data_IF_423989626836
#
_entry.id   IF_423989626836
#
_cell.length_a   1.000
_cell.length_b   1.000
_cell.length_c   1.000
_cell.angle_alpha   90.00
_cell.angle_beta   90.00
_cell.angle_gamma   90.00
#
_symmetry.space_group_name_H-M   'P 1'
#
loop_
_entity.id
_entity.type
_entity.pdbx_description
1 polymer ?
2 non-polymer ?
3 water ?
#
# COMPACT_ATOMS: atom_id res chain seq x y z
N UNK A 3 14.64 -10.56 15.62
CA UNK A 3 13.61 -9.48 15.40
C UNK A 3 12.78 -9.68 14.12
N UNK A 4 13.00 -10.79 13.43
CA UNK A 4 12.21 -11.14 12.21
C UNK A 4 10.91 -11.85 12.55
N UNK A 5 9.92 -11.78 11.65
CA UNK A 5 8.67 -12.51 11.77
C UNK A 5 8.61 -13.50 10.64
N UNK A 6 8.10 -14.69 10.91
CA UNK A 6 7.87 -15.74 9.88
C UNK A 6 6.36 -15.96 9.84
N UNK A 7 5.92 -16.76 8.88
CA UNK A 7 4.45 -16.94 8.73
C UNK A 7 3.93 -17.60 10.04
N UNK A 8 4.76 -18.45 10.65
CA UNK A 8 4.34 -19.18 11.89
C UNK A 8 4.27 -18.30 13.12
N UNK A 9 4.86 -17.11 13.07
CA UNK A 9 4.81 -16.14 14.18
C UNK A 9 4.01 -14.87 13.92
N UNK A 10 3.42 -14.74 12.73
CA UNK A 10 2.78 -13.49 12.34
C UNK A 10 1.42 -13.33 13.02
N UNK A 11 1.19 -12.17 13.62
CA UNK A 11 -0.16 -11.79 14.06
C UNK A 11 -0.31 -10.29 13.77
N UNK A 12 -1.47 -9.86 13.27
CA UNK A 12 -1.63 -8.38 13.07
C UNK A 12 -2.43 -7.85 14.29
N UNK A 13 -2.40 -6.54 14.53
CA UNK A 13 -3.00 -5.99 15.74
C UNK A 13 -4.45 -6.43 15.76
N UNK A 14 -4.98 -6.93 16.90
CA UNK A 14 -6.38 -7.42 17.04
C UNK A 14 -7.44 -6.32 17.00
N UNK A 15 -7.03 -5.10 17.31
CA UNK A 15 -7.92 -3.95 17.41
C UNK A 15 -7.58 -2.88 16.38
N UNK A 16 -7.66 -3.17 15.05
CA UNK A 16 -7.12 -2.11 14.12
C UNK A 16 -7.73 -0.71 14.32
N UNK A 17 -8.98 -0.69 14.76
CA UNK A 17 -9.61 0.60 15.06
C UNK A 17 -8.87 1.51 16.05
N UNK A 18 -8.26 0.95 17.10
CA UNK A 18 -7.59 1.82 18.11
C UNK A 18 -6.38 2.50 17.50
N UNK A 19 -5.71 1.80 16.57
CA UNK A 19 -4.56 2.31 15.82
C UNK A 19 -4.93 3.38 14.84
N UNK A 20 -6.08 3.21 14.16
CA UNK A 20 -6.55 4.27 13.30
C UNK A 20 -6.77 5.52 14.16
N UNK A 21 -7.40 5.34 15.32
CA UNK A 21 -7.75 6.48 16.19
C UNK A 21 -6.51 7.24 16.66
N UNK A 22 -5.51 6.47 17.07
CA UNK A 22 -4.21 6.95 17.55
C UNK A 22 -3.38 7.63 16.45
N UNK A 23 -3.14 6.93 15.34
CA UNK A 23 -2.11 7.37 14.39
C UNK A 23 -2.59 8.05 13.08
N UNK A 24 -3.90 7.96 12.79
CA UNK A 24 -4.43 8.26 11.45
C UNK A 24 -5.50 9.29 11.55
N UNK A 25 -5.56 9.94 12.72
CA UNK A 25 -6.55 10.97 12.96
C UNK A 25 -6.05 12.38 12.62
N UNK A 26 -4.74 12.53 12.61
CA UNK A 26 -4.07 13.83 12.54
C UNK A 26 -4.95 15.05 12.35
N UNK A 31 1.47 13.93 17.20
CA UNK A 31 2.21 14.95 16.44
C UNK A 31 3.35 14.36 15.61
N UNK A 32 4.26 13.61 16.25
CA UNK A 32 5.25 12.86 15.49
C UNK A 32 4.59 11.96 14.41
N UNK A 33 3.50 11.28 14.78
CA UNK A 33 2.80 10.42 13.82
C UNK A 33 2.12 11.24 12.73
N UNK A 34 1.59 12.42 13.08
CA UNK A 34 0.95 13.27 12.09
C UNK A 34 1.94 13.71 11.08
N UNK A 35 3.12 14.09 11.57
CA UNK A 35 4.24 14.52 10.73
C UNK A 35 4.66 13.43 9.75
N UNK A 36 4.71 12.19 10.23
CA UNK A 36 5.17 11.10 9.41
C UNK A 36 4.12 10.85 8.32
N UNK A 37 2.85 10.89 8.71
CA UNK A 37 1.76 10.64 7.76
C UNK A 37 1.78 11.71 6.65
N UNK A 38 2.00 12.97 7.05
CA UNK A 38 2.12 14.05 6.03
C UNK A 38 3.21 13.75 5.02
N UNK A 39 4.38 13.33 5.50
CA UNK A 39 5.48 13.04 4.62
C UNK A 39 5.11 11.91 3.68
N UNK A 40 4.44 10.86 4.21
CA UNK A 40 4.06 9.72 3.36
C UNK A 40 3.11 10.20 2.26
N UNK A 41 2.13 11.02 2.67
CA UNK A 41 1.11 11.47 1.73
C UNK A 41 1.75 12.37 0.63
N UNK A 42 2.70 13.24 1.00
CA UNK A 42 3.39 14.04 -0.04
C UNK A 42 4.13 13.15 -1.03
N UNK A 43 4.76 12.09 -0.51
CA UNK A 43 5.50 11.16 -1.35
C UNK A 43 4.60 10.38 -2.29
N UNK A 44 3.45 9.92 -1.75
CA UNK A 44 2.52 9.19 -2.58
C UNK A 44 1.93 10.12 -3.69
N UNK A 45 1.72 11.39 -3.36
CA UNK A 45 1.30 12.38 -4.37
C UNK A 45 2.32 12.39 -5.49
N UNK A 46 3.60 12.52 -5.15
CA UNK A 46 4.57 12.56 -6.21
C UNK A 46 4.58 11.28 -7.07
N UNK A 47 4.56 10.11 -6.42
CA UNK A 47 4.62 8.85 -7.20
C UNK A 47 3.45 8.74 -8.17
N UNK A 48 2.25 8.95 -7.62
CA UNK A 48 1.04 8.65 -8.42
C UNK A 48 0.58 9.80 -9.28
N UNK A 49 0.93 11.05 -8.93
CA UNK A 49 0.39 12.17 -9.75
C UNK A 49 1.46 12.81 -10.58
N UNK A 50 2.75 12.64 -10.26
CA UNK A 50 3.84 13.23 -11.10
C UNK A 50 4.70 12.23 -11.83
N UNK A 51 4.99 11.09 -11.22
CA UNK A 51 6.13 10.27 -11.70
C UNK A 51 5.75 9.27 -12.82
N UNK A 52 4.53 9.34 -13.31
CA UNK A 52 4.16 8.40 -14.41
C UNK A 52 3.70 6.99 -14.00
N UNK A 53 3.51 6.77 -12.68
CA UNK A 53 3.02 5.45 -12.23
C UNK A 53 1.46 5.47 -12.42
N UNK A 54 0.96 4.79 -13.44
CA UNK A 54 -0.44 4.88 -13.79
C UNK A 54 -0.75 3.63 -14.59
N UNK A 55 -2.04 3.35 -14.72
CA UNK A 55 -2.42 2.17 -15.51
C UNK A 55 -3.86 1.88 -15.21
N UNK A 56 -4.34 0.73 -15.69
CA UNK A 56 -5.67 0.32 -15.40
C UNK A 56 -5.89 -0.29 -14.00
N UNK A 57 -4.92 -1.10 -13.52
CA UNK A 57 -5.19 -1.98 -12.35
C UNK A 57 -4.03 -1.89 -11.39
N UNK A 58 -4.31 -1.40 -10.15
CA UNK A 58 -3.28 -1.43 -9.09
C UNK A 58 -3.73 -2.43 -8.05
N UNK A 59 -2.80 -3.22 -7.54
CA UNK A 59 -3.13 -4.14 -6.41
C UNK A 59 -2.32 -3.67 -5.22
N UNK A 60 -3.03 -3.34 -4.13
CA UNK A 60 -2.36 -2.85 -2.88
C UNK A 60 -2.20 -4.11 -2.04
N UNK A 61 -0.97 -4.54 -1.84
CA UNK A 61 -0.70 -5.78 -1.07
C UNK A 61 -0.51 -5.47 0.41
N UNK A 62 -1.23 -6.20 1.30
CA UNK A 62 -1.00 -5.90 2.74
C UNK A 62 -1.47 -4.51 3.13
N UNK A 63 -2.68 -4.18 2.67
CA UNK A 63 -3.27 -2.87 2.87
C UNK A 63 -3.35 -2.50 4.38
N UNK A 64 -3.42 -3.50 5.24
CA UNK A 64 -3.74 -3.14 6.64
C UNK A 64 -5.18 -2.62 6.69
N UNK A 65 -5.52 -1.90 7.77
CA UNK A 65 -6.85 -1.30 7.91
C UNK A 65 -6.96 0.14 7.34
N UNK A 66 -5.98 0.55 6.48
CA UNK A 66 -5.89 2.00 6.15
C UNK A 66 -6.30 2.17 4.64
N UNK A 67 -6.75 3.38 4.30
CA UNK A 67 -6.98 3.74 2.89
C UNK A 67 -6.12 4.95 2.45
N UNK A 68 -5.34 5.55 3.38
CA UNK A 68 -4.60 6.82 3.07
C UNK A 68 -3.65 6.57 1.90
N UNK A 69 -3.19 5.34 1.77
CA UNK A 69 -2.14 5.02 0.74
C UNK A 69 -2.74 4.91 -0.66
N UNK A 70 -4.07 5.05 -0.77
CA UNK A 70 -4.78 4.93 -2.07
C UNK A 70 -5.34 6.23 -2.58
N UNK A 71 -5.29 7.27 -1.75
CA UNK A 71 -6.01 8.48 -2.09
C UNK A 71 -5.47 9.20 -3.35
N UNK A 72 -4.15 9.38 -3.44
CA UNK A 72 -3.58 9.86 -4.72
C UNK A 72 -3.58 8.77 -5.78
N UNK A 73 -3.36 7.51 -5.39
CA UNK A 73 -3.32 6.47 -6.43
C UNK A 73 -4.63 6.37 -7.28
N UNK A 74 -5.79 6.65 -6.70
CA UNK A 74 -7.04 6.52 -7.48
C UNK A 74 -7.14 7.65 -8.53
N UNK A 75 -6.23 8.61 -8.49
CA UNK A 75 -6.10 9.59 -9.62
C UNK A 75 -5.57 8.92 -10.85
N UNK A 76 -4.80 7.85 -10.68
CA UNK A 76 -4.05 7.29 -11.73
C UNK A 76 -4.38 5.84 -12.11
N UNK A 77 -5.22 5.19 -11.29
CA UNK A 77 -5.68 3.80 -11.54
C UNK A 77 -7.21 3.73 -11.44
N UNK A 78 -7.86 3.29 -12.53
CA UNK A 78 -9.35 3.10 -12.65
C UNK A 78 -9.79 2.00 -11.70
N UNK A 79 -8.92 0.99 -11.54
CA UNK A 79 -9.27 -0.16 -10.69
C UNK A 79 -8.21 -0.41 -9.65
N UNK A 80 -8.66 -0.58 -8.42
CA UNK A 80 -7.72 -0.89 -7.27
C UNK A 80 -8.27 -2.11 -6.57
N UNK A 81 -7.37 -3.05 -6.25
CA UNK A 81 -7.77 -4.22 -5.40
C UNK A 81 -7.03 -4.04 -4.08
N UNK A 82 -7.76 -4.12 -2.97
CA UNK A 82 -7.09 -4.00 -1.65
C UNK A 82 -7.05 -5.39 -1.02
N UNK A 83 -6.01 -5.68 -0.25
CA UNK A 83 -5.80 -7.09 0.18
C UNK A 83 -5.14 -7.11 1.54
N UNK A 84 -5.35 -8.21 2.29
CA UNK A 84 -4.68 -8.37 3.56
C UNK A 84 -4.79 -9.80 4.02
N UNK A 85 -3.81 -10.26 4.81
CA UNK A 85 -3.84 -11.63 5.31
C UNK A 85 -4.87 -11.76 6.45
N UNK A 86 -5.20 -10.65 7.08
CA UNK A 86 -5.99 -10.78 8.32
C UNK A 86 -7.36 -10.23 8.16
N UNK A 87 -8.33 -11.02 8.56
CA UNK A 87 -9.69 -10.60 8.42
C UNK A 87 -10.14 -9.34 9.08
N UNK A 88 -9.59 -9.02 10.24
CA UNK A 88 -9.99 -7.83 10.96
C UNK A 88 -9.56 -6.56 10.17
N UNK A 89 -8.47 -6.65 9.41
CA UNK A 89 -8.05 -5.48 8.55
C UNK A 89 -9.00 -5.36 7.42
N UNK A 90 -9.35 -6.47 6.77
CA UNK A 90 -10.31 -6.36 5.68
C UNK A 90 -11.67 -5.80 6.15
N UNK A 91 -12.11 -6.21 7.33
CA UNK A 91 -13.40 -5.67 7.82
C UNK A 91 -13.39 -4.16 8.06
N UNK A 92 -12.28 -3.65 8.51
CA UNK A 92 -12.14 -2.26 8.78
C UNK A 92 -12.20 -1.51 7.44
N UNK A 93 -11.58 -2.09 6.39
CA UNK A 93 -11.66 -1.45 5.08
C UNK A 93 -13.08 -1.48 4.54
N UNK A 94 -13.76 -2.61 4.68
CA UNK A 94 -15.08 -2.74 4.12
C UNK A 94 -16.12 -1.82 4.81
N UNK A 95 -15.98 -1.58 6.11
CA UNK A 95 -16.92 -0.66 6.83
C UNK A 95 -16.81 0.70 6.16
N UNK A 96 -15.56 1.12 5.86
CA UNK A 96 -15.37 2.40 5.17
C UNK A 96 -15.82 2.38 3.69
N UNK A 97 -15.45 1.36 2.92
CA UNK A 97 -15.82 1.34 1.51
C UNK A 97 -17.35 1.35 1.37
N UNK A 98 -18.01 0.66 2.28
CA UNK A 98 -19.48 0.55 2.18
C UNK A 98 -20.19 1.69 2.88
N UNK A 99 -19.40 2.65 3.33
CA UNK A 99 -19.88 3.89 3.97
C UNK A 99 -20.80 3.60 5.17
N UNK A 100 -20.41 2.65 6.00
CA UNK A 100 -21.13 2.37 7.23
C UNK A 100 -20.87 3.42 8.30
N UNK A 101 -21.93 3.78 9.09
CA UNK A 101 -21.74 4.71 10.22
C UNK A 101 -20.62 4.33 11.21
N UNK A 102 -20.34 3.03 11.42
CA UNK A 102 -19.28 2.58 12.33
C UNK A 102 -17.81 2.69 11.77
N UNK A 103 -17.70 3.08 10.49
CA UNK A 103 -16.36 3.19 9.84
C UNK A 103 -15.52 4.28 10.47
N UNK A 104 -14.20 4.14 10.38
CA UNK A 104 -13.26 5.18 10.77
C UNK A 104 -13.50 6.46 9.96
N UNK A 105 -13.26 7.62 10.59
CA UNK A 105 -13.49 8.87 9.91
C UNK A 105 -12.12 9.32 9.25
N UNK A 106 -12.03 9.06 7.96
CA UNK A 106 -10.82 9.46 7.23
C UNK A 106 -10.87 10.93 6.72
N UNK A 107 -11.95 11.70 7.02
CA UNK A 107 -12.11 13.12 6.64
C UNK A 107 -10.89 14.00 6.70
N UNK A 108 -10.23 14.11 7.84
CA UNK A 108 -9.08 14.98 7.94
C UNK A 108 -7.98 14.63 6.91
N UNK A 109 -7.77 13.32 6.73
CA UNK A 109 -6.63 12.88 5.84
C UNK A 109 -7.06 13.13 4.41
N UNK A 110 -8.33 12.80 4.12
CA UNK A 110 -8.90 13.06 2.81
C UNK A 110 -8.80 14.53 2.46
N UNK A 111 -9.18 15.39 3.40
CA UNK A 111 -9.04 16.85 3.14
C UNK A 111 -7.63 17.29 2.85
N UNK A 112 -6.68 16.71 3.58
CA UNK A 112 -5.34 17.07 3.44
C UNK A 112 -4.83 16.65 2.04
N UNK A 113 -5.19 15.44 1.58
CA UNK A 113 -4.83 15.03 0.23
C UNK A 113 -5.48 15.92 -0.80
N UNK A 114 -6.71 16.34 -0.57
CA UNK A 114 -7.33 17.25 -1.57
C UNK A 114 -6.53 18.56 -1.66
N UNK A 115 -6.03 19.03 -0.53
CA UNK A 115 -5.16 20.22 -0.48
C UNK A 115 -3.85 19.97 -1.26
N UNK A 116 -3.21 18.81 -1.02
CA UNK A 116 -1.96 18.48 -1.73
C UNK A 116 -2.23 18.45 -3.23
N UNK A 117 -3.45 18.07 -3.64
CA UNK A 117 -3.75 17.94 -5.07
C UNK A 117 -4.27 19.25 -5.68
N UNK A 118 -4.24 20.33 -4.88
CA UNK A 118 -4.49 21.71 -5.45
C UNK A 118 -5.94 22.12 -5.23
N UNK A 119 -6.66 21.37 -4.38
CA UNK A 119 -8.07 21.72 -4.15
C UNK A 119 -8.95 21.74 -5.43
N UNK A 120 -8.70 20.78 -6.31
CA UNK A 120 -9.43 20.60 -7.49
C UNK A 120 -10.80 20.00 -7.14
N UNK A 121 -10.86 19.21 -6.07
CA UNK A 121 -12.12 18.63 -5.62
C UNK A 121 -12.15 18.78 -4.13
N UNK A 122 -13.35 18.57 -3.53
CA UNK A 122 -13.46 18.54 -2.08
C UNK A 122 -13.57 17.10 -1.65
N UNK A 123 -13.47 16.92 -0.35
CA UNK A 123 -13.45 15.60 0.31
C UNK A 123 -14.44 14.59 -0.20
N UNK A 124 -15.74 14.96 -0.29
CA UNK A 124 -16.71 13.89 -0.61
C UNK A 124 -16.48 13.31 -2.00
N UNK A 125 -16.11 14.20 -2.93
CA UNK A 125 -15.89 13.84 -4.32
C UNK A 125 -14.66 12.92 -4.37
N UNK A 126 -13.66 13.25 -3.59
CA UNK A 126 -12.39 12.41 -3.60
C UNK A 126 -12.72 11.03 -2.99
N UNK A 127 -13.49 11.04 -1.88
CA UNK A 127 -13.87 9.77 -1.26
C UNK A 127 -14.65 8.91 -2.25
N UNK A 128 -15.56 9.53 -2.99
CA UNK A 128 -16.37 8.79 -3.90
C UNK A 128 -15.51 8.18 -5.05
N UNK A 129 -14.54 8.96 -5.51
CA UNK A 129 -13.64 8.47 -6.57
C UNK A 129 -12.88 7.23 -6.05
N UNK A 130 -12.44 7.27 -4.78
CA UNK A 130 -11.74 6.06 -4.22
C UNK A 130 -12.69 4.87 -4.08
N UNK A 131 -13.88 5.14 -3.53
CA UNK A 131 -14.87 4.07 -3.40
C UNK A 131 -15.20 3.42 -4.75
N UNK A 132 -15.34 4.24 -5.81
CA UNK A 132 -15.60 3.69 -7.14
C UNK A 132 -14.41 2.91 -7.70
N UNK A 133 -13.20 3.33 -7.37
CA UNK A 133 -12.03 2.62 -7.90
C UNK A 133 -11.82 1.25 -7.20
N UNK A 134 -12.12 1.12 -5.90
CA UNK A 134 -11.83 -0.13 -5.19
C UNK A 134 -12.82 -1.22 -5.63
N UNK A 135 -12.31 -2.17 -6.36
CA UNK A 135 -13.16 -3.19 -7.02
C UNK A 135 -13.31 -4.46 -6.19
N UNK A 136 -12.29 -4.83 -5.43
CA UNK A 136 -12.30 -6.10 -4.69
C UNK A 136 -11.54 -5.88 -3.43
N UNK A 137 -11.94 -6.66 -2.41
CA UNK A 137 -11.31 -6.71 -1.10
C UNK A 137 -10.98 -8.16 -0.84
N UNK A 138 -9.68 -8.53 -0.83
CA UNK A 138 -9.33 -9.93 -0.89
C UNK A 138 -8.27 -10.32 0.15
N UNK A 139 -8.22 -11.62 0.46
CA UNK A 139 -7.14 -12.16 1.29
C UNK A 139 -5.89 -12.29 0.44
N UNK A 140 -4.74 -12.00 1.02
CA UNK A 140 -3.49 -12.31 0.34
C UNK A 140 -2.55 -13.04 1.28
N UNK A 141 -1.59 -13.72 0.70
CA UNK A 141 -0.48 -14.36 1.54
C UNK A 141 0.73 -14.28 0.62
N UNK A 142 1.65 -13.39 0.95
CA UNK A 142 2.79 -13.12 0.09
C UNK A 142 3.79 -14.26 0.07
N UNK A 143 3.62 -15.25 0.97
CA UNK A 143 4.51 -16.41 0.94
C UNK A 143 4.09 -17.45 -0.09
N UNK A 144 2.93 -17.29 -0.72
CA UNK A 144 2.39 -18.21 -1.74
C UNK A 144 2.74 -17.79 -3.15
N UNK A 145 2.98 -18.78 -4.00
CA UNK A 145 3.28 -18.54 -5.43
C UNK A 145 2.20 -17.72 -6.11
N UNK A 146 0.96 -17.97 -5.67
CA UNK A 146 -0.18 -17.16 -6.10
C UNK A 146 -0.66 -16.43 -4.85
N UNK A 147 -0.19 -15.23 -4.61
CA UNK A 147 -0.55 -14.58 -3.32
C UNK A 147 -2.00 -14.28 -3.17
N UNK A 148 -2.82 -14.23 -4.27
CA UNK A 148 -4.21 -13.96 -4.14
C UNK A 148 -5.04 -15.23 -4.41
N UNK A 149 -4.40 -16.40 -4.34
CA UNK A 149 -5.10 -17.68 -4.57
C UNK A 149 -5.68 -17.83 -5.94
N UNK A 150 -6.95 -18.23 -6.00
CA UNK A 150 -7.55 -18.57 -7.31
C UNK A 150 -8.13 -17.33 -8.03
N UNK A 151 -8.04 -16.14 -7.43
CA UNK A 151 -8.76 -14.98 -8.02
C UNK A 151 -8.10 -14.64 -9.37
N UNK A 152 -8.89 -14.63 -10.45
CA UNK A 152 -8.25 -14.60 -11.76
C UNK A 152 -8.08 -13.18 -12.25
N UNK A 153 -7.34 -12.37 -11.51
CA UNK A 153 -7.11 -11.00 -12.01
C UNK A 153 -6.25 -11.08 -13.25
N UNK A 154 -6.46 -10.16 -14.19
CA UNK A 154 -5.50 -10.08 -15.27
C UNK A 154 -4.19 -9.45 -14.81
N UNK A 155 -3.15 -9.54 -15.64
CA UNK A 155 -1.84 -8.94 -15.27
C UNK A 155 -2.03 -7.45 -14.92
N UNK A 156 -1.56 -7.05 -13.75
CA UNK A 156 -1.79 -5.68 -13.26
C UNK A 156 -0.70 -4.71 -13.68
N UNK A 157 -1.01 -3.41 -13.50
CA UNK A 157 -0.06 -2.34 -13.87
C UNK A 157 0.82 -1.92 -12.71
N UNK A 158 0.38 -2.18 -11.48
CA UNK A 158 1.17 -1.68 -10.36
C UNK A 158 0.83 -2.57 -9.14
N UNK A 159 1.85 -2.85 -8.34
CA UNK A 159 1.63 -3.45 -7.00
C UNK A 159 2.23 -2.45 -6.05
N UNK A 160 1.45 -2.09 -5.02
CA UNK A 160 1.87 -1.13 -4.00
C UNK A 160 2.01 -1.89 -2.68
N UNK A 161 3.09 -1.60 -1.92
CA UNK A 161 3.25 -2.24 -0.59
C UNK A 161 3.64 -1.08 0.34
N UNK A 162 2.83 -0.74 1.37
CA UNK A 162 3.17 0.40 2.23
C UNK A 162 3.25 -0.10 3.70
N UNK A 163 4.35 0.26 4.37
CA UNK A 163 4.56 -0.03 5.83
C UNK A 163 4.38 -1.52 6.16
N UNK A 164 4.72 -2.42 5.23
CA UNK A 164 4.55 -3.86 5.53
C UNK A 164 5.72 -4.36 6.43
N UNK A 165 6.96 -4.04 6.06
CA UNK A 165 8.12 -4.33 6.95
C UNK A 165 7.95 -3.64 8.27
N UNK A 166 7.42 -2.40 8.24
CA UNK A 166 7.14 -1.65 9.47
C UNK A 166 6.21 -2.46 10.40
N UNK A 167 5.17 -3.12 9.86
CA UNK A 167 4.25 -3.95 10.65
C UNK A 167 4.93 -5.24 11.14
N UNK A 168 5.70 -5.91 10.29
CA UNK A 168 6.36 -7.18 10.67
C UNK A 168 7.43 -7.43 9.64
N UNK A 169 8.67 -7.63 10.08
CA UNK A 169 9.77 -7.72 9.12
C UNK A 169 10.22 -9.21 8.92
N UNK A 170 10.04 -9.78 7.70
CA UNK A 170 10.59 -11.10 7.48
C UNK A 170 12.11 -11.00 7.24
N UNK A 171 12.80 -12.12 7.28
CA UNK A 171 14.22 -12.08 6.94
C UNK A 171 14.36 -11.78 5.44
N UNK A 172 15.59 -11.58 5.00
CA UNK A 172 15.82 -11.12 3.62
C UNK A 172 15.39 -12.09 2.53
N UNK A 173 15.73 -13.40 2.62
CA UNK A 173 15.27 -14.31 1.55
C UNK A 173 13.74 -14.43 1.52
N UNK A 174 13.10 -14.31 2.70
CA UNK A 174 11.64 -14.38 2.73
C UNK A 174 11.07 -13.14 2.07
N UNK A 175 11.69 -12.00 2.35
CA UNK A 175 11.20 -10.76 1.67
C UNK A 175 11.39 -10.81 0.18
N UNK A 176 12.57 -11.26 -0.28
CA UNK A 176 12.82 -11.40 -1.73
C UNK A 176 11.80 -12.35 -2.33
N UNK A 177 11.58 -13.51 -1.70
CA UNK A 177 10.57 -14.44 -2.25
C UNK A 177 9.20 -13.82 -2.31
N UNK A 178 8.82 -13.03 -1.30
CA UNK A 178 7.49 -12.34 -1.31
C UNK A 178 7.42 -11.43 -2.57
N UNK A 179 8.47 -10.62 -2.74
CA UNK A 179 8.44 -9.66 -3.87
C UNK A 179 8.39 -10.44 -5.17
N UNK A 180 9.10 -11.57 -5.24
CA UNK A 180 9.02 -12.33 -6.47
C UNK A 180 7.64 -12.92 -6.68
N UNK A 181 7.00 -13.44 -5.61
CA UNK A 181 5.60 -13.90 -5.71
C UNK A 181 4.63 -12.80 -6.17
N UNK A 182 4.85 -11.60 -5.65
CA UNK A 182 4.02 -10.45 -6.09
C UNK A 182 4.22 -10.13 -7.56
N UNK A 183 5.43 -10.37 -8.06
CA UNK A 183 5.68 -10.16 -9.48
C UNK A 183 4.82 -10.95 -10.42
N UNK A 184 4.35 -12.12 -9.96
CA UNK A 184 3.46 -12.97 -10.79
C UNK A 184 2.16 -12.26 -11.07
N UNK A 185 1.89 -11.23 -10.28
CA UNK A 185 0.63 -10.43 -10.47
C UNK A 185 0.77 -9.29 -11.52
N UNK A 186 1.97 -9.03 -12.02
CA UNK A 186 2.31 -7.84 -12.80
C UNK A 186 2.59 -8.19 -14.23
N UNK A 187 2.08 -7.37 -15.14
CA UNK A 187 2.65 -7.36 -16.52
C UNK A 187 4.13 -7.14 -16.54
N UNK A 188 4.81 -7.64 -17.62
CA UNK A 188 6.17 -7.18 -17.81
C UNK A 188 6.20 -5.63 -17.88
N UNK A 189 7.16 -5.01 -17.22
CA UNK A 189 7.26 -3.58 -17.17
C UNK A 189 6.36 -2.94 -16.11
N UNK A 190 5.53 -3.78 -15.46
CA UNK A 190 4.54 -3.26 -14.44
C UNK A 190 5.33 -2.64 -13.29
N UNK A 191 4.69 -1.72 -12.57
CA UNK A 191 5.39 -0.99 -11.50
C UNK A 191 5.28 -1.70 -10.15
N UNK A 192 6.36 -1.60 -9.38
CA UNK A 192 6.37 -2.00 -7.98
C UNK A 192 6.65 -0.74 -7.20
N UNK A 193 5.76 -0.41 -6.26
CA UNK A 193 5.97 0.81 -5.45
C UNK A 193 6.02 0.36 -4.00
N UNK A 194 7.14 0.65 -3.32
CA UNK A 194 7.25 0.27 -1.89
C UNK A 194 7.52 1.53 -1.10
N UNK A 195 6.81 1.72 0.04
CA UNK A 195 7.07 2.84 0.90
C UNK A 195 7.05 2.25 2.30
N UNK A 196 8.22 2.22 2.97
CA UNK A 196 8.32 1.35 4.16
C UNK A 196 9.49 1.80 5.02
N UNK A 197 9.73 0.98 6.05
CA UNK A 197 10.73 1.24 7.07
C UNK A 197 12.00 0.51 6.72
N UNK A 198 13.13 1.19 6.92
CA UNK A 198 14.41 0.47 6.87
C UNK A 198 14.63 -0.25 8.22
N UNK A 199 14.65 -1.60 8.19
CA UNK A 199 14.57 -2.46 9.40
C UNK A 199 15.57 -3.62 9.46
N UNK A 202 20.70 -4.70 7.61
CA UNK A 202 21.34 -4.40 6.31
C UNK A 202 20.80 -3.21 5.42
N UNK A 203 19.74 -2.52 5.87
CA UNK A 203 19.41 -1.18 5.37
C UNK A 203 18.98 -1.13 3.90
N UNK A 204 19.32 -0.02 3.24
CA UNK A 204 18.97 0.22 1.84
C UNK A 204 19.52 -0.86 0.92
N UNK A 205 20.76 -1.32 1.17
CA UNK A 205 21.38 -2.29 0.27
C UNK A 205 20.63 -3.64 0.32
N UNK A 206 20.04 -3.96 1.45
CA UNK A 206 19.35 -5.22 1.58
C UNK A 206 18.05 -5.11 0.75
N UNK A 207 17.39 -3.98 0.90
CA UNK A 207 16.12 -3.77 0.16
C UNK A 207 16.44 -3.85 -1.32
N UNK A 208 17.49 -3.14 -1.73
CA UNK A 208 17.87 -3.19 -3.15
C UNK A 208 18.24 -4.54 -3.69
N UNK A 209 18.93 -5.35 -2.89
CA UNK A 209 19.23 -6.70 -3.31
C UNK A 209 17.94 -7.53 -3.47
N UNK A 210 17.00 -7.42 -2.53
CA UNK A 210 15.79 -8.23 -2.57
C UNK A 210 15.00 -7.82 -3.82
N UNK A 211 14.92 -6.51 -4.06
CA UNK A 211 14.16 -6.03 -5.24
C UNK A 211 14.75 -6.50 -6.57
N UNK A 212 16.07 -6.35 -6.68
CA UNK A 212 16.76 -6.82 -7.88
C UNK A 212 16.65 -8.34 -8.03
N UNK A 213 16.93 -9.14 -6.96
CA UNK A 213 16.86 -10.62 -7.08
C UNK A 213 15.41 -11.16 -7.30
N UNK A 214 14.39 -10.32 -6.95
CA UNK A 214 13.04 -10.74 -7.13
C UNK A 214 12.58 -10.44 -8.59
N UNK A 215 13.47 -9.80 -9.37
CA UNK A 215 13.25 -9.67 -10.79
C UNK A 215 12.73 -8.29 -11.21
N UNK A 216 13.09 -7.26 -10.48
CA UNK A 216 12.75 -5.88 -10.84
C UNK A 216 13.99 -5.00 -11.08
N UNK A 217 13.77 -3.91 -11.80
CA UNK A 217 14.77 -2.89 -11.96
C UNK A 217 14.31 -1.65 -11.24
N UNK A 218 15.08 -1.22 -10.24
CA UNK A 218 14.79 0.03 -9.55
C UNK A 218 15.02 1.27 -10.42
N UNK A 219 14.00 2.12 -10.46
CA UNK A 219 14.07 3.41 -11.14
C UNK A 219 14.60 4.45 -10.23
N UNK A 220 14.08 4.52 -9.01
CA UNK A 220 14.69 5.36 -8.02
C UNK A 220 14.37 4.91 -6.62
N UNK A 221 15.15 5.43 -5.66
CA UNK A 221 15.07 5.04 -4.25
C UNK A 221 15.30 6.31 -3.46
N UNK A 222 14.41 6.64 -2.54
CA UNK A 222 14.58 7.86 -1.76
C UNK A 222 14.43 7.57 -0.30
N UNK A 223 15.29 8.17 0.54
CA UNK A 223 14.99 8.25 1.97
C UNK A 223 14.04 9.40 2.21
N UNK A 224 12.87 9.14 2.80
CA UNK A 224 11.82 10.18 2.96
C UNK A 224 11.51 10.58 4.41
N UNK A 236 17.60 2.55 10.53
CA UNK A 236 16.34 3.26 10.78
C UNK A 236 15.96 4.34 9.75
N UNK A 237 14.66 4.68 9.72
CA UNK A 237 14.12 5.63 8.75
C UNK A 237 13.13 5.01 7.77
N UNK A 238 12.47 5.87 7.00
CA UNK A 238 11.54 5.43 5.96
C UNK A 238 12.07 5.71 4.56
N UNK A 239 11.72 4.82 3.63
CA UNK A 239 12.17 5.04 2.23
C UNK A 239 10.99 4.87 1.28
N UNK A 240 11.14 5.34 0.07
CA UNK A 240 10.20 4.89 -0.92
C UNK A 240 10.99 4.51 -2.15
N UNK A 241 10.45 3.62 -2.97
CA UNK A 241 11.13 3.29 -4.20
C UNK A 241 10.11 2.97 -5.27
N UNK A 242 10.47 3.18 -6.51
CA UNK A 242 9.65 2.71 -7.63
C UNK A 242 10.56 1.82 -8.48
N UNK A 243 10.03 0.64 -8.82
CA UNK A 243 10.78 -0.33 -9.67
C UNK A 243 9.88 -0.81 -10.80
N UNK A 244 10.44 -1.47 -11.82
CA UNK A 244 9.60 -2.09 -12.84
C UNK A 244 9.94 -3.56 -13.00
N UNK A 245 8.93 -4.41 -13.21
CA UNK A 245 9.23 -5.83 -13.38
C UNK A 245 10.02 -6.05 -14.70
N UNK A 246 11.06 -6.86 -14.70
CA UNK A 246 11.85 -7.07 -16.01
C UNK A 246 10.94 -7.27 -17.23
N UNK A 247 11.29 -6.70 -18.40
CA UNK A 247 10.34 -6.71 -19.56
C UNK A 247 10.68 -7.71 -20.70
#
# INVERSE_FOLDING_TARGET
>A
GSGFTSKDTYLSHFNPRDYLEKYYKFGSRHSAESQILKHLLKNLFKIFCLDGVKGDLLIDIGSGPTIYQLLSACESFKEIVVTDYSDQNLQELEKWLKKEPAAFDWSPVVTYVCDLEGNRVKGPEKEEKLRQAVKQVLKCDVTQSQPLGAVPLPPADCVLSTLCLDAACPDLPTYCRALRNLGSLLKPGGFLVIMDALKGGGGREAVEAAVKEAGYTIEWFEVISQSYSSTMANNEGLFSLVARKLSRPL
#
